data_IF_628938080838
#
_entry.id   IF_628938080838
#
_cell.length_a   1.000
_cell.length_b   1.000
_cell.length_c   1.000
_cell.angle_alpha   90.00
_cell.angle_beta   90.00
_cell.angle_gamma   90.00
#
_symmetry.space_group_name_H-M   'P 1'
#
loop_
_entity.id
_entity.type
_entity.pdbx_description
1 polymer ?
#
# COMPACT_ATOMS: atom_id res chain seq x y z
N UNK A 1 19.37 -17.78 1.50
CA UNK A 1 18.37 -16.62 1.91
C UNK A 1 19.12 -16.18 2.93
N UNK A 2 19.39 -15.18 3.68
CA UNK A 2 20.09 -14.70 5.00
C UNK A 2 18.44 -14.77 5.55
N UNK A 3 18.19 -15.52 6.59
CA UNK A 3 17.36 -15.64 8.10
C UNK A 3 17.89 -15.50 9.57
N UNK A 4 18.70 -15.34 9.41
CA UNK A 4 19.53 -14.57 10.93
C UNK A 4 19.35 -13.35 11.39
N UNK A 5 19.44 -12.72 10.26
CA UNK A 5 19.46 -11.18 10.23
C UNK A 5 18.31 -11.17 10.86
N UNK A 6 18.53 -9.65 11.68
CA UNK A 6 17.10 -9.05 12.28
C UNK A 6 16.99 -8.32 11.53
N UNK A 7 17.25 -7.22 10.71
CA UNK A 7 17.39 -6.09 9.85
C UNK A 7 17.93 -6.22 8.59
N UNK A 8 17.48 -5.51 7.74
CA UNK A 8 17.74 -5.59 6.01
C UNK A 8 18.83 -4.75 5.57
N UNK A 9 19.51 -4.07 6.47
CA UNK A 9 20.40 -3.12 6.56
C UNK A 9 21.55 -3.80 7.52
N UNK A 10 21.15 -5.11 7.82
CA UNK A 10 22.58 -5.50 8.50
C UNK A 10 23.01 -6.77 7.46
N UNK A 11 22.88 -7.07 6.26
CA UNK A 11 23.21 -7.68 5.41
C UNK A 11 23.91 -7.06 4.80
N UNK A 12 24.80 -7.97 3.97
CA UNK A 12 25.91 -7.67 3.50
C UNK A 12 25.73 -6.98 2.36
N UNK A 13 26.25 -5.72 2.01
CA UNK A 13 26.46 -4.54 0.54
C UNK A 13 26.26 -5.28 -0.73
N UNK A 14 27.19 -6.16 -0.64
CA UNK A 14 27.36 -7.35 -1.58
C UNK A 14 26.34 -8.22 -2.24
N UNK A 15 25.73 -8.34 -1.04
CA UNK A 15 24.25 -8.88 -1.40
C UNK A 15 23.15 -8.32 -1.93
N UNK A 16 23.33 -6.99 -1.94
CA UNK A 16 21.88 -6.44 -2.52
C UNK A 16 22.54 -5.58 -4.37
N UNK A 17 23.84 -6.14 -4.27
CA UNK A 17 24.86 -6.10 -5.51
C UNK A 17 24.07 -7.13 -6.42
N UNK A 18 24.26 -8.27 -5.90
CA UNK A 18 24.30 -9.36 -6.29
C UNK A 18 22.87 -9.77 -6.58
N UNK A 19 21.79 -9.21 -5.82
CA UNK A 19 20.23 -8.92 -6.31
C UNK A 19 20.15 -8.08 -6.85
N UNK A 20 20.67 -7.09 -7.42
CA UNK A 20 20.87 -6.09 -8.47
C UNK A 20 21.30 -6.86 -9.83
N UNK A 21 22.26 -7.38 -9.86
CA UNK A 21 22.81 -7.44 -11.41
C UNK A 21 21.60 -9.04 -11.73
N UNK A 22 21.39 -10.12 -10.64
CA UNK A 22 20.55 -10.93 -10.90
C UNK A 22 18.96 -10.81 -11.61
N UNK A 23 18.90 -9.23 -10.91
CA UNK A 23 17.47 -8.50 -11.67
C UNK A 23 17.73 -7.91 -13.05
N UNK A 24 18.92 -7.49 -13.14
CA UNK A 24 19.22 -6.77 -14.38
C UNK A 24 19.57 -7.84 -15.50
N UNK A 25 20.27 -9.01 -15.05
CA UNK A 25 20.16 -10.11 -16.17
C UNK A 25 18.77 -10.64 -16.81
N UNK A 26 17.64 -10.60 -15.70
CA UNK A 26 16.45 -11.29 -15.98
C UNK A 26 15.46 -10.45 -16.52
N UNK A 27 15.81 -8.64 -16.19
CA UNK A 27 14.89 -7.79 -16.47
C UNK A 27 15.45 -6.68 -17.16
N UNK A 28 14.83 -5.90 -18.23
CA UNK A 28 15.07 -4.53 -18.61
C UNK A 28 14.82 -3.52 -17.62
N UNK A 29 15.92 -3.17 -17.02
CA UNK A 29 15.72 -2.23 -15.87
C UNK A 29 16.92 -1.10 -15.99
N UNK A 30 16.42 -0.17 -16.07
CA UNK A 30 17.38 1.41 -15.66
C UNK A 30 17.82 1.46 -14.46
N UNK A 31 18.53 1.56 -14.24
CA UNK A 31 19.75 2.31 -13.34
C UNK A 31 19.14 3.32 -11.82
N UNK A 32 17.90 3.35 -12.77
CA UNK A 32 17.15 4.90 -11.51
C UNK A 32 16.51 3.44 -10.91
N UNK A 33 16.03 2.50 -11.36
CA UNK A 33 15.18 1.72 -10.32
C UNK A 33 15.76 0.89 -9.71
N UNK A 34 17.02 0.73 -9.38
CA UNK A 34 17.90 0.04 -8.43
C UNK A 34 17.19 0.30 -6.71
N UNK A 35 16.82 1.43 -6.49
CA UNK A 35 16.29 1.50 -5.06
C UNK A 35 14.98 1.42 -5.08
N UNK A 36 14.21 1.13 -6.07
CA UNK A 36 12.93 0.23 -5.74
C UNK A 36 12.83 -0.94 -5.85
N UNK A 37 14.00 -1.47 -6.59
CA UNK A 37 14.10 -2.99 -6.81
C UNK A 37 14.76 -3.71 -5.46
N UNK A 38 15.64 -3.23 -4.62
CA UNK A 38 16.40 -3.26 -3.32
C UNK A 38 14.97 -2.93 -2.60
N UNK A 39 14.53 -2.10 -1.74
CA UNK A 39 13.08 -1.90 -1.53
C UNK A 39 12.21 -3.08 -1.43
N UNK A 40 11.55 -3.09 -2.72
CA UNK A 40 10.76 -4.55 -3.03
C UNK A 40 11.51 -5.74 -2.32
N UNK A 41 12.69 -6.00 -2.89
CA UNK A 41 13.38 -7.23 -2.74
C UNK A 41 13.24 -7.14 -1.31
N UNK A 42 13.66 -6.57 -0.38
CA UNK A 42 13.20 -6.18 1.47
C UNK A 42 12.39 -6.55 2.08
N UNK A 43 11.15 -6.22 0.97
CA UNK A 43 9.76 -6.39 1.44
C UNK A 43 9.66 -7.74 1.23
N UNK A 44 9.62 -8.70 0.21
CA UNK A 44 9.55 -9.82 -0.10
C UNK A 44 10.38 -10.62 0.85
N UNK A 45 11.80 -10.39 1.44
CA UNK A 45 12.29 -10.91 2.22
C UNK A 45 11.74 -10.89 3.72
N UNK A 46 11.27 -10.39 3.99
CA UNK A 46 10.40 -9.92 5.31
C UNK A 46 9.02 -10.28 5.42
N UNK A 47 8.20 -10.36 4.50
CA UNK A 47 7.39 -11.11 3.76
C UNK A 47 7.43 -12.96 3.62
N UNK A 48 8.81 -13.03 2.95
CA UNK A 48 9.26 -14.75 3.61
C UNK A 48 9.23 -15.08 4.78
N UNK A 49 10.13 -14.66 5.42
CA UNK A 49 10.16 -14.83 6.90
C UNK A 49 9.35 -15.08 7.61
N UNK A 50 8.58 -13.72 7.33
CA UNK A 50 6.47 -13.77 8.21
C UNK A 50 5.69 -15.45 7.94
N UNK A 51 6.02 -15.11 6.58
CA UNK A 51 5.10 -17.14 6.22
C UNK A 51 6.60 -18.33 6.81
N UNK A 52 6.96 -18.48 7.03
CA UNK A 52 8.08 -19.30 7.29
C UNK A 52 7.99 -19.54 8.96
N UNK A 53 7.75 -18.58 9.34
CA UNK A 53 7.19 -17.97 11.24
C UNK A 53 5.63 -18.24 11.39
N UNK A 54 5.18 -18.04 10.17
CA UNK A 54 3.70 -17.67 10.83
C UNK A 54 2.77 -19.33 10.42
N UNK A 55 3.18 -20.20 9.36
CA UNK A 55 2.91 -21.07 9.11
C UNK A 55 3.73 -22.56 9.65
N UNK A 56 5.06 -22.48 9.18
CA UNK A 56 5.79 -23.71 9.36
C UNK A 56 6.44 -23.72 11.54
N UNK A 57 6.49 -22.40 11.78
CA UNK A 57 7.47 -22.49 13.52
C UNK A 57 5.86 -22.74 14.28
N UNK A 58 5.10 -21.36 14.26
CA UNK A 58 3.89 -21.13 15.07
C UNK A 58 3.39 -22.21 15.17
N UNK A 59 2.59 -23.05 14.55
CA UNK A 59 1.67 -24.00 14.72
C UNK A 59 2.20 -25.63 15.49
N UNK A 60 3.89 -25.18 15.14
CA UNK A 60 4.18 -26.95 15.70
C UNK A 60 5.21 -26.10 17.15
N UNK A 61 5.19 -24.70 17.07
CA UNK A 61 5.88 -24.30 18.49
C UNK A 61 5.81 -25.73 19.67
N UNK A 62 4.73 -26.42 19.57
CA UNK A 62 4.76 -27.57 21.20
C UNK A 62 5.35 -29.08 20.65
N UNK A 63 5.42 -29.14 19.13
CA UNK A 63 5.97 -30.42 18.64
C UNK A 63 7.22 -30.03 17.58
N UNK A 64 8.23 -30.18 18.98
CA UNK A 64 9.73 -29.89 18.15
C UNK A 64 10.05 -31.03 17.35
N UNK A 65 9.86 -31.84 17.31
CA UNK A 65 9.90 -32.71 16.07
C UNK A 65 10.04 -32.56 14.39
N UNK A 66 8.68 -32.08 14.78
CA UNK A 66 8.17 -31.12 12.85
C UNK A 66 9.68 -30.05 12.71
N UNK A 67 9.91 -29.63 13.65
CA UNK A 67 11.04 -27.94 13.80
C UNK A 67 12.51 -28.69 13.46
N UNK A 68 12.52 -29.96 13.70
CA UNK A 68 13.84 -30.33 13.23
C UNK A 68 14.35 -30.31 11.72
N UNK A 69 13.82 -30.20 10.90
CA UNK A 69 14.31 -29.99 9.59
C UNK A 69 13.06 -28.65 8.96
N UNK A 70 14.22 -28.07 8.00
CA UNK A 70 13.12 -26.99 6.95
C UNK A 70 12.17 -27.46 6.54
N UNK A 71 10.95 -26.88 6.00
CA UNK A 71 10.28 -26.63 5.27
C UNK A 71 10.49 -27.51 3.59
N UNK A 72 9.88 -28.85 3.33
CA UNK A 72 10.91 -29.18 2.10
C UNK A 72 10.37 -28.36 0.38
N UNK A 73 9.59 -27.35 0.66
CA UNK A 73 9.76 -26.55 0.00
C UNK A 73 10.34 -25.24 -0.57
N UNK A 74 11.46 -25.52 0.55
CA UNK A 74 12.47 -24.89 0.93
C UNK A 74 13.47 -25.43 0.97
N UNK A 75 14.33 -25.97 0.13
CA UNK A 75 15.44 -27.26 0.15
C UNK A 75 16.49 -26.19 -0.03
N UNK A 76 16.57 -24.91 -0.52
CA UNK A 76 17.75 -23.87 -0.39
C UNK A 76 17.87 -23.52 1.24
N UNK A 77 17.17 -23.69 2.21
CA UNK A 77 17.62 -23.34 3.84
C UNK A 77 18.36 -24.33 4.42
N UNK A 78 19.58 -23.94 4.49
CA UNK A 78 20.52 -24.95 5.68
C UNK A 78 19.94 -25.22 6.71
N UNK A 79 20.01 -26.60 7.33
CA UNK A 79 19.87 -26.83 8.87
C UNK A 79 20.18 -25.87 9.59
N UNK A 80 21.81 -25.05 9.45
CA UNK A 80 22.23 -24.73 10.84
C UNK A 80 21.24 -23.07 10.42
N UNK A 81 20.85 -22.78 9.63
CA UNK A 81 20.11 -21.30 9.47
C UNK A 81 18.58 -21.61 10.05
N UNK A 82 18.25 -22.59 9.57
CA UNK A 82 16.87 -22.97 10.24
C UNK A 82 16.52 -22.89 11.38
N UNK A 83 17.64 -23.62 12.13
CA UNK A 83 17.75 -24.04 13.71
C UNK A 83 18.09 -22.62 14.76
N UNK A 84 19.06 -21.91 14.09
CA UNK A 84 18.92 -20.50 14.48
C UNK A 84 17.56 -19.72 14.56
N UNK A 85 17.09 -19.81 13.46
CA UNK A 85 15.90 -19.23 13.01
C UNK A 85 14.50 -19.73 13.90
N UNK A 86 14.66 -20.89 14.13
CA UNK A 86 13.18 -21.55 14.84
C UNK A 86 14.02 -20.97 16.50
N UNK A 87 14.99 -21.20 17.16
CA UNK A 87 15.41 -20.66 18.46
C UNK A 87 15.05 -19.06 17.94
N UNK A 88 15.04 -18.16 17.39
CA UNK A 88 14.91 -16.94 17.35
C UNK A 88 13.56 -16.34 17.18
N UNK A 89 12.63 -17.42 16.39
CA UNK A 89 11.36 -17.26 16.37
C UNK A 89 10.48 -17.28 17.64
N UNK A 90 10.96 -18.60 18.46
CA UNK A 90 10.37 -18.62 19.68
C UNK A 90 10.64 -18.14 20.95
N UNK A 91 11.56 -16.99 20.52
CA UNK A 91 12.41 -16.26 21.80
C UNK A 91 11.37 -15.09 22.38
N UNK A 92 11.60 -15.59 23.97
CA UNK A 92 10.55 -14.62 24.56
C UNK A 92 10.80 -13.13 24.11
N UNK A 93 11.68 -12.18 23.20
CA UNK A 93 11.52 -11.18 23.16
C UNK A 93 10.93 -11.33 21.44
N UNK A 94 10.42 -12.37 20.57
CA UNK A 94 9.60 -12.13 19.85
C UNK A 94 8.45 -12.22 20.19
N UNK A 95 7.99 -13.45 21.05
CA UNK A 95 6.73 -12.99 20.97
C UNK A 95 6.04 -11.56 22.26
N UNK A 96 6.85 -11.14 22.86
CA UNK A 96 6.75 -9.63 23.34
C UNK A 96 6.63 -8.90 22.10
N UNK A 97 7.41 -8.66 21.11
CA UNK A 97 7.25 -7.67 20.48
C UNK A 97 6.08 -8.23 19.22
N UNK A 98 5.65 -9.76 18.91
CA UNK A 98 5.17 -9.88 18.06
C UNK A 98 3.40 -9.40 19.40
N UNK A 99 3.36 -9.89 20.13
CA UNK A 99 1.94 -9.46 21.29
C UNK A 99 1.74 -7.87 21.05
N UNK A 100 3.08 -7.47 21.26
CA UNK A 100 2.89 -5.69 21.42
C UNK A 100 2.22 -5.27 19.76
N UNK A 101 2.61 -5.84 18.61
CA UNK A 101 2.66 -5.51 17.25
C UNK A 101 1.18 -5.84 17.30
N UNK A 102 0.49 -6.92 17.71
CA UNK A 102 -0.81 -7.52 17.56
C UNK A 102 -2.07 -6.71 18.04
N UNK A 103 -1.33 -6.33 19.28
CA UNK A 103 -2.02 -4.99 20.07
C UNK A 103 -1.95 -4.08 19.78
N UNK A 104 -1.21 -3.15 18.58
CA UNK A 104 -1.13 -2.10 17.97
C UNK A 104 -2.25 -2.39 17.14
N UNK A 105 -2.03 -3.54 16.20
CA UNK A 105 -3.25 -3.57 15.29
C UNK A 105 -4.73 -3.67 15.62
N UNK A 106 -4.67 -4.14 16.63
CA UNK A 106 -6.35 -4.87 17.41
C UNK A 106 -6.60 -3.26 17.69
N UNK A 107 -6.21 -2.27 18.22
CA UNK A 107 -6.23 -0.75 18.23
C UNK A 107 -6.57 0.25 17.47
N UNK A 108 -6.45 -0.94 15.99
CA UNK A 108 -6.86 0.02 14.46
C UNK A 108 -8.46 -0.91 14.08
N UNK A 109 -9.37 0.09 14.80
CA UNK A 109 -10.83 0.41 15.00
C UNK A 109 -11.24 0.01 13.43
N UNK A 110 -11.00 0.96 12.26
CA UNK A 110 -11.61 1.13 11.23
C UNK A 110 -10.37 1.07 10.08
N UNK A 111 -10.21 -0.49 9.36
CA UNK A 111 -10.12 -0.79 8.61
C UNK A 111 -9.53 -0.18 7.05
N UNK A 112 -8.81 0.75 6.65
CA UNK A 112 -8.64 0.96 5.09
C UNK A 112 -8.86 0.12 4.09
N UNK A 113 -9.83 0.80 3.36
CA UNK A 113 -10.93 0.08 2.30
C UNK A 113 -10.53 0.46 0.77
N UNK A 114 -9.74 1.92 0.83
CA UNK A 114 -9.70 2.45 -0.23
C UNK A 114 -8.79 1.71 -1.29
N UNK A 115 -8.63 2.02 -2.58
CA UNK A 115 -7.65 1.08 -3.46
C UNK A 115 -6.57 2.07 -3.20
N UNK A 116 -5.35 1.42 -3.79
CA UNK A 116 -3.98 1.80 -4.17
C UNK A 116 -3.70 3.77 -4.52
N UNK A 117 -5.15 3.92 -5.20
CA UNK A 117 -5.50 5.56 -5.41
C UNK A 117 -5.30 6.30 -4.34
N UNK A 118 -5.62 5.93 -2.77
CA UNK A 118 -5.90 7.16 -2.10
C UNK A 118 -7.41 7.76 -1.99
N UNK A 119 -7.31 8.76 -0.98
CA UNK A 119 -8.74 9.66 -0.99
C UNK A 119 -8.78 10.50 -1.50
N UNK A 120 -7.78 11.12 -2.36
CA UNK A 120 -8.31 12.18 -2.91
C UNK A 120 -8.42 11.79 -4.33
N UNK A 121 -7.82 10.81 -4.88
CA UNK A 121 -8.20 10.41 -6.39
C UNK A 121 -9.43 9.64 -6.56
N UNK A 122 -9.66 9.54 -5.17
CA UNK A 122 -11.21 8.68 -5.29
C UNK A 122 -12.49 9.40 -5.43
N UNK A 123 -11.71 10.73 -4.21
CA UNK A 123 -13.02 12.03 -4.18
C UNK A 123 -13.12 12.70 -5.34
N UNK A 124 -11.66 12.46 -6.27
CA UNK A 124 -11.98 13.75 -7.59
C UNK A 124 -12.63 12.20 -8.83
N UNK A 125 -12.61 11.11 -8.64
CA UNK A 125 -13.23 10.30 -9.72
C UNK A 125 -14.70 10.37 -8.99
N UNK A 126 -15.64 10.02 -7.92
CA UNK A 126 -16.71 10.17 -6.99
C UNK A 126 -17.46 11.58 -7.43
N UNK A 127 -16.58 12.81 -7.66
CA UNK A 127 -17.37 13.83 -7.94
C UNK A 127 -18.01 14.08 -9.11
N UNK A 128 -16.74 13.22 -10.53
CA UNK A 128 -17.32 13.26 -11.87
C UNK A 128 -18.56 12.93 -12.30
N UNK A 129 -19.36 12.35 -11.49
CA UNK A 129 -20.76 11.78 -11.74
C UNK A 129 -21.73 12.68 -11.05
N UNK A 130 -21.33 13.38 -10.32
CA UNK A 130 -22.32 14.72 -9.23
C UNK A 130 -21.50 15.67 -9.62
N UNK A 131 -22.99 17.43 -9.88
CA UNK A 131 -22.47 18.09 -9.61
C UNK A 131 -22.59 19.29 -8.38
N UNK A 132 -22.58 18.19 -7.03
CA UNK A 132 -22.58 18.99 -5.80
C UNK A 132 -21.13 19.21 -5.21
N UNK A 133 -21.01 20.24 -4.75
CA UNK A 133 -19.72 20.11 -3.72
C UNK A 133 -19.93 19.04 -2.21
N UNK A 134 -19.80 17.92 -2.82
CA UNK A 134 -19.88 16.51 -1.49
C UNK A 134 -18.55 16.70 -0.49
N UNK A 135 -19.17 17.00 0.90
CA UNK A 135 -18.06 16.87 2.14
C UNK A 135 -17.40 16.23 2.55
N UNK A 136 -16.11 15.75 3.33
CA UNK A 136 -15.53 14.95 3.09
C UNK A 136 -16.09 13.80 4.06
N UNK A 137 -16.24 14.14 5.57
CA UNK A 137 -17.55 13.46 5.86
C UNK A 137 -18.28 12.53 5.02
N UNK A 138 -19.11 13.04 4.17
CA UNK A 138 -19.83 11.66 2.76
C UNK A 138 -19.08 10.88 2.47
N UNK A 139 -17.39 11.33 1.79
CA UNK A 139 -16.48 10.45 1.38
C UNK A 139 -16.04 9.69 2.54
N UNK A 140 -16.53 9.46 4.06
CA UNK A 140 -16.02 8.95 4.83
C UNK A 140 -17.46 7.58 5.09
N UNK A 141 -18.14 7.84 5.03
CA UNK A 141 -19.57 6.83 4.82
C UNK A 141 -19.54 5.87 3.39
N UNK A 142 -19.13 6.70 2.59
CA UNK A 142 -19.09 6.28 1.33
C UNK A 142 -18.09 5.04 0.66
N UNK A 143 -16.77 5.46 1.25
CA UNK A 143 -15.54 4.58 1.25
C UNK A 143 -15.91 3.80 1.62
N UNK A 144 -16.58 3.48 2.45
CA UNK A 144 -16.91 1.82 3.56
C UNK A 144 -18.03 0.85 2.58
N UNK A 145 -18.49 1.64 1.84
CA UNK A 145 -19.54 0.61 0.96
C UNK A 145 -18.75 -0.17 0.17
N UNK A 146 -19.26 -1.16 -0.06
CA UNK A 146 -19.39 -2.46 -0.80
C UNK A 146 -19.99 -1.58 -2.77
N UNK A 147 -19.60 -2.74 -3.66
CA UNK A 147 -20.37 -2.38 -4.92
C UNK A 147 -21.67 -2.21 -5.26
N UNK A 148 -22.39 -2.27 -3.97
CA UNK A 148 -23.91 -2.49 -3.91
C UNK A 148 -24.42 -1.25 -2.88
N UNK A 149 -23.67 -0.88 -2.40
CA UNK A 149 -23.32 0.49 -1.30
C UNK A 149 -23.79 0.09 -0.40
N UNK A 150 -23.36 -1.25 0.21
CA UNK A 150 -23.86 -1.72 2.06
C UNK A 150 -22.30 -1.25 2.66
N UNK A 151 -22.57 -0.88 3.49
CA UNK A 151 -21.28 -0.70 4.27
C UNK A 151 -21.04 -2.51 5.48
N UNK A 152 -20.29 -2.89 5.38
CA UNK A 152 -20.23 -4.50 5.68
C UNK A 152 -20.12 -4.85 7.11
N UNK A 153 -19.03 -3.40 7.98
CA UNK A 153 -18.84 -3.40 9.11
C UNK A 153 -19.70 -3.13 9.95
N UNK A 154 -20.50 -2.94 10.56
CA UNK A 154 -21.50 -2.88 11.78
C UNK A 154 -21.25 -1.37 12.62
N UNK A 155 -19.49 -1.25 13.02
CA UNK A 155 -19.41 -0.34 13.88
C UNK A 155 -19.30 0.99 12.68
N UNK A 156 -18.53 0.42 11.77
CA UNK A 156 -18.47 2.01 10.45
C UNK A 156 -20.32 2.42 10.10
N UNK A 157 -20.73 1.53 9.89
CA UNK A 157 -22.40 1.81 9.65
C UNK A 157 -22.60 2.82 10.46
N UNK A 158 -22.23 2.71 11.98
CA UNK A 158 -22.98 2.96 12.58
C UNK A 158 -22.31 4.88 13.21
N UNK A 159 -20.92 5.12 12.76
CA UNK A 159 -20.47 6.01 12.52
C UNK A 159 -21.01 6.99 11.34
N UNK A 160 -21.19 6.33 10.18
CA UNK A 160 -21.79 6.45 9.02
C UNK A 160 -23.20 7.65 9.35
N UNK A 161 -23.94 6.74 9.96
CA UNK A 161 -25.63 7.46 10.14
C UNK A 161 -25.34 8.37 11.28
N UNK A 162 -24.15 8.12 12.17
CA UNK A 162 -23.93 9.38 13.09
C UNK A 162 -23.77 10.67 12.37
N UNK A 163 -22.67 10.65 11.12
CA UNK A 163 -21.76 11.44 10.57
C UNK A 163 -23.52 12.27 9.83
N UNK A 164 -23.92 11.43 8.80
CA UNK A 164 -25.37 11.84 8.58
C UNK A 164 -26.19 12.66 9.50
N UNK A 165 -26.72 12.48 10.81
CA UNK A 165 -27.53 12.97 11.77
C UNK A 165 -26.29 14.32 12.49
N UNK A 166 -25.60 14.23 12.21
CA UNK A 166 -24.70 15.55 13.00
C UNK A 166 -24.84 16.22 11.77
N UNK A 167 -24.44 16.56 10.67
CA UNK A 167 -24.78 17.12 9.36
C UNK A 167 -26.05 17.79 8.89
N UNK A 168 -26.85 17.13 9.52
CA UNK A 168 -28.53 17.43 9.78
C UNK A 168 -28.96 18.48 10.40
N UNK A 169 -28.55 18.20 11.98
CA UNK A 169 -28.03 19.15 13.04
C UNK A 169 -27.42 20.59 12.53
N UNK A 170 -26.29 20.66 11.78
CA UNK A 170 -25.61 21.54 11.67
C UNK A 170 -25.95 22.22 10.08
N UNK A 171 -26.60 21.63 9.33
CA UNK A 171 -27.70 22.12 8.65
C UNK A 171 -29.12 22.80 8.86
N UNK A 172 -29.49 22.42 10.18
CA UNK A 172 -30.92 23.07 11.05
C UNK A 172 -30.50 24.13 11.72
N UNK A 173 -29.05 24.59 12.25
CA UNK A 173 -28.58 25.36 12.81
C UNK A 173 -28.44 25.02 14.47
N UNK A 174 -28.54 23.79 14.59
CA UNK A 174 -28.75 23.16 15.88
C UNK A 174 -27.57 23.21 16.71
N UNK A 175 -26.24 22.67 15.97
CA UNK A 175 -25.70 22.25 15.84
C UNK A 175 -23.93 23.29 15.18
N UNK A 176 -23.49 24.07 16.55
CA UNK A 176 -22.29 24.97 15.51
C UNK A 176 -20.82 24.02 15.81
N UNK A 177 -20.66 23.70 14.53
CA UNK A 177 -19.14 23.09 14.76
C UNK A 177 -17.64 23.79 14.53
N UNK A 178 -16.88 23.67 14.74
CA UNK A 178 -15.92 24.63 15.24
C UNK A 178 -14.17 23.91 14.27
N UNK A 179 -13.24 24.41 13.71
CA UNK A 179 -12.42 24.22 13.03
C UNK A 179 -12.03 22.74 13.39
N UNK A 180 -11.89 22.60 14.58
CA UNK A 180 -10.83 22.11 15.31
C UNK A 180 -11.55 20.56 15.74
N UNK A 181 -12.81 20.67 16.03
CA UNK A 181 -14.42 20.01 16.44
C UNK A 181 -15.69 20.05 14.89
N UNK A 182 -14.81 19.29 14.04
CA UNK A 182 -15.64 19.13 13.25
C UNK A 182 -16.85 18.22 12.97
N UNK A 183 -17.35 17.90 12.16
CA UNK A 183 -18.37 16.56 12.25
C UNK A 183 -17.80 15.36 12.45
N UNK A 184 -16.95 15.13 11.67
CA UNK A 184 -16.07 13.73 11.58
C UNK A 184 -15.52 13.74 13.02
N UNK A 185 -14.79 14.73 13.50
CA UNK A 185 -14.11 14.23 14.83
C UNK A 185 -15.28 14.56 15.92
N UNK A 186 -16.46 14.72 15.82
CA UNK A 186 -17.74 14.35 16.52
C UNK A 186 -18.25 13.09 16.71
N UNK A 187 -18.04 12.17 15.11
CA UNK A 187 -18.50 11.06 15.20
C UNK A 187 -17.19 10.23 15.03
N UNK A 188 -16.57 10.44 14.89
CA UNK A 188 -15.06 9.65 15.35
C UNK A 188 -15.33 9.53 17.06
N UNK A 189 -15.76 10.81 17.81
CA UNK A 189 -15.14 11.04 19.15
C UNK A 189 -13.56 11.07 19.89
N UNK A 190 -12.61 11.06 18.50
CA UNK A 190 -11.27 11.46 18.82
C UNK A 190 -11.10 12.86 18.33
N UNK A 191 -9.97 13.53 18.95
CA UNK A 191 -9.46 14.53 18.69
C UNK A 191 -8.84 14.37 17.30
N UNK A 192 -8.67 15.68 16.45
CA UNK A 192 -7.93 15.60 15.20
C UNK A 192 -6.45 15.40 15.71
N UNK A 193 -5.54 14.34 14.89
CA UNK A 193 -4.36 13.90 14.91
C UNK A 193 -3.34 15.31 14.67
N UNK A 194 -2.65 15.75 15.73
CA UNK A 194 -1.52 16.74 15.05
C UNK A 194 -0.44 16.62 14.16
N UNK A 195 -0.37 15.27 13.33
CA UNK A 195 0.22 15.02 12.10
C UNK A 195 -0.46 15.98 10.31
N UNK A 196 -1.72 15.11 10.79
CA UNK A 196 -2.20 15.35 9.61
C UNK A 196 -3.21 15.85 9.51
N UNK A 197 -4.06 16.32 8.35
CA UNK A 197 -5.89 16.58 8.51
C UNK A 197 -6.27 15.18 7.91
N UNK A 198 -7.65 14.86 7.92
CA UNK A 198 -7.97 14.11 7.83
C UNK A 198 -8.77 14.14 7.03
N UNK A 199 -9.19 15.52 6.54
CA UNK A 199 -9.97 15.93 5.47
C UNK A 199 -9.45 15.76 3.73
N UNK A 200 -7.77 16.89 4.30
CA UNK A 200 -7.41 17.50 3.05
C UNK A 200 -6.77 16.26 2.28
N UNK A 201 -5.97 15.23 2.88
CA UNK A 201 -5.47 14.32 2.02
C UNK A 201 -3.93 15.06 2.13
N UNK A 202 -3.21 14.54 0.86
CA UNK A 202 -1.71 14.66 0.32
C UNK A 202 -0.96 15.08 1.78
N UNK A 203 -0.67 14.74 2.77
CA UNK A 203 0.10 14.89 3.77
C UNK A 203 -0.11 16.68 4.60
N UNK A 204 -1.14 17.00 4.19
CA UNK A 204 -1.12 18.57 4.72
C UNK A 204 -1.70 18.56 6.26
N UNK A 205 -0.71 19.54 6.69
CA UNK A 205 -0.30 19.37 8.10
C UNK A 205 -1.50 20.28 9.08
N UNK A 206 -2.32 20.28 9.97
CA UNK A 206 -2.83 21.05 10.85
C UNK A 206 -2.88 22.57 10.53
N UNK A 207 -1.34 22.84 10.97
CA UNK A 207 -0.73 24.15 11.07
C UNK A 207 -0.92 25.00 9.49
N UNK A 208 -0.46 23.72 8.43
CA UNK A 208 -0.67 24.54 6.94
C UNK A 208 -2.08 24.46 6.68
N UNK A 209 -2.68 23.62 7.40
CA UNK A 209 -4.41 24.41 6.70
C UNK A 209 -5.05 25.23 7.48
N UNK A 210 -5.60 24.60 8.87
CA UNK A 210 -6.47 25.50 9.72
C UNK A 210 -6.04 27.24 9.99
N UNK A 211 -4.65 27.60 10.02
CA UNK A 211 -4.00 29.07 10.33
C UNK A 211 -4.74 29.68 9.11
N UNK A 212 -4.80 29.15 7.95
CA UNK A 212 -5.82 29.63 6.94
C UNK A 212 -6.95 30.69 7.10
N UNK A 213 -7.28 31.83 6.65
CA UNK A 213 -8.75 31.91 6.61
C UNK A 213 -9.43 31.36 6.09
N UNK A 214 -10.91 31.36 6.11
CA UNK A 214 -11.54 29.76 5.28
C UNK A 214 -11.52 30.29 3.64
N UNK A 215 -11.85 31.34 3.34
CA UNK A 215 -12.12 31.68 1.63
C UNK A 215 -10.45 31.14 0.94
N UNK A 216 -9.06 31.19 1.72
CA UNK A 216 -7.76 30.62 1.31
C UNK A 216 -7.83 29.51 1.79
N UNK A 217 -8.51 28.84 2.79
CA UNK A 217 -8.45 27.30 2.77
C UNK A 217 -9.25 26.22 1.35
N UNK A 218 -10.55 27.07 1.00
CA UNK A 218 -11.19 26.59 0.12
C UNK A 218 -10.18 26.55 -1.12
N UNK A 219 -9.56 27.63 -1.27
CA UNK A 219 -8.68 27.75 -2.72
C UNK A 219 -7.49 27.14 -2.65
N UNK A 220 -7.11 26.78 -1.27
CA UNK A 220 -5.21 25.58 -1.57
C UNK A 220 -6.30 24.10 -1.49
N UNK A 221 -7.19 24.53 -1.22
CA UNK A 221 -7.71 22.42 -1.57
C UNK A 221 -8.54 22.18 -2.72
N UNK A 222 -8.37 23.42 -3.23
CA UNK A 222 -9.15 23.08 -4.89
C UNK A 222 -7.89 23.37 -5.78
N UNK A 223 -6.86 23.67 -5.64
CA UNK A 223 -5.24 24.13 -6.76
C UNK A 223 -4.59 22.59 -5.96
N UNK A 224 -4.97 21.99 -4.55
CA UNK A 224 -3.86 20.77 -4.25
C UNK A 224 -4.59 19.58 -5.33
N UNK A 225 -6.18 19.96 -5.25
CA UNK A 225 -6.97 18.66 -5.94
C UNK A 225 -6.77 18.46 -7.38
N UNK A 226 -6.62 19.77 -8.36
CA UNK A 226 -5.81 20.39 -9.45
C UNK A 226 -4.30 19.42 -9.54
N UNK A 227 -4.01 19.98 -8.92
CA UNK A 227 -2.78 19.72 -8.98
C UNK A 227 -2.28 18.39 -9.11
N UNK A 228 -2.84 17.27 -7.80
CA UNK A 228 -2.71 16.02 -8.01
C UNK A 228 -3.63 15.15 -9.27
N UNK A 229 -4.59 15.77 -9.38
CA UNK A 229 -5.18 15.13 -11.16
C UNK A 229 -3.94 15.55 -12.07
N UNK A 230 -3.58 16.72 -12.31
CA UNK A 230 -2.71 16.61 -13.27
C UNK A 230 -1.55 15.53 -13.07
N UNK A 231 -0.79 15.54 -12.14
CA UNK A 231 0.38 14.62 -11.92
C UNK A 231 -0.82 12.90 -11.79
N UNK A 232 -1.59 12.88 -11.64
CA UNK A 232 -2.03 11.30 -11.65
C UNK A 232 -2.44 11.27 -13.46
N UNK A 233 -3.09 12.17 -14.07
CA UNK A 233 -3.38 12.32 -15.64
C UNK A 233 -1.73 12.17 -16.41
N UNK A 234 -0.95 12.54 -15.74
CA UNK A 234 0.59 12.70 -16.58
C UNK A 234 1.25 11.38 -16.43
N UNK A 235 0.99 10.39 -14.96
CA UNK A 235 1.18 9.28 -14.60
C UNK A 235 0.77 8.67 -15.37
N UNK A 236 -0.48 8.62 -15.64
CA UNK A 236 -1.40 7.37 -16.89
C UNK A 236 -0.95 7.90 -18.38
N UNK A 237 -0.62 8.71 -18.70
CA UNK A 237 -0.02 9.11 -20.15
C UNK A 237 1.41 8.34 -20.36
N UNK A 238 2.08 8.48 -19.38
CA UNK A 238 3.22 7.80 -18.93
C UNK A 238 2.94 6.36 -18.95
N UNK A 239 2.37 5.75 -18.24
CA UNK A 239 2.56 4.53 -18.67
C UNK A 239 1.74 3.68 -19.40
N UNK A 240 0.73 4.31 -20.48
CA UNK A 240 0.18 3.90 -21.40
C UNK A 240 1.39 4.22 -22.69
N UNK A 241 2.19 5.09 -22.16
CA UNK A 241 3.42 5.17 -22.95
C UNK A 241 3.95 3.90 -23.30
N UNK A 242 4.43 3.89 -21.80
CA UNK A 242 5.90 2.65 -21.93
C UNK A 242 5.07 1.44 -22.05
N UNK A 243 3.55 1.26 -22.20
CA UNK A 243 2.84 0.15 -22.23
C UNK A 243 2.89 -0.44 -23.96
N UNK A 244 2.84 0.89 -24.52
CA UNK A 244 2.69 0.76 -25.92
C UNK A 244 3.92 0.18 -26.28
N UNK A 245 5.17 0.98 -25.88
CA UNK A 245 5.73 0.57 -26.54
C UNK A 245 6.77 -0.62 -26.12
N UNK A 246 6.24 -1.30 -24.89
CA UNK A 246 6.48 -2.28 -24.52
C UNK A 246 5.94 -3.74 -25.72
N UNK A 247 4.81 -3.42 -25.81
CA UNK A 247 4.42 -4.03 -27.28
C UNK A 247 4.88 -3.55 -28.38
N UNK A 248 5.44 -2.63 -29.14
CA UNK A 248 6.08 -2.77 -30.17
C UNK A 248 7.30 -3.02 -30.10
N UNK A 249 8.16 -3.05 -29.07
CA UNK A 249 9.45 -4.06 -29.02
C UNK A 249 9.20 -5.33 -28.98
N UNK A 250 7.71 -5.92 -27.88
CA UNK A 250 8.08 -7.29 -28.18
C UNK A 250 7.67 -7.90 -29.72
N UNK A 251 6.42 -6.94 -30.47
CA UNK A 251 5.91 -7.15 -31.71
C UNK A 251 7.55 -7.36 -32.96
N UNK A 252 8.61 -6.44 -32.50
CA UNK A 252 10.04 -6.32 -33.10
C UNK A 252 10.46 -7.40 -33.50
N UNK A 253 10.93 -7.93 -31.72
CA UNK A 253 11.46 -9.16 -31.64
C UNK A 253 11.08 -9.94 -32.27
N UNK A 254 9.47 -10.52 -32.30
CA UNK A 254 8.67 -11.52 -32.77
C UNK A 254 9.68 -11.20 -34.59
N UNK A 255 9.09 -9.88 -34.99
CA UNK A 255 9.74 -10.17 -36.55
C UNK A 255 10.63 -10.31 -36.60
N UNK A 256 11.76 -9.95 -35.91
CA UNK A 256 13.43 -10.40 -36.29
C UNK A 256 13.64 -12.03 -36.18
N UNK A 257 12.95 -12.80 -35.43
CA UNK A 257 12.84 -13.91 -34.98
C UNK A 257 12.63 -14.58 -36.20
N UNK A 258 10.97 -14.03 -36.49
CA UNK A 258 10.46 -14.78 -37.99
C UNK A 258 11.40 -14.61 -39.55
N UNK A 259 12.38 -13.27 -39.70
CA UNK A 259 12.91 -13.05 -40.54
C UNK A 259 13.87 -13.83 -40.32
N UNK A 260 14.53 -14.31 -39.18
CA UNK A 260 15.77 -15.01 -39.30
C UNK A 260 15.52 -16.74 -39.21
N UNK A 261 14.32 -17.08 -39.37
CA UNK A 261 13.87 -18.32 -39.70
C UNK A 261 13.32 -18.64 -40.78
N UNK A 262 12.93 -17.25 -41.66
CA UNK A 262 12.85 -17.21 -43.15
C UNK A 262 13.96 -17.60 -43.64
N UNK A 263 15.07 -16.63 -43.27
CA UNK A 263 16.45 -16.45 -43.99
C UNK A 263 17.20 -17.71 -43.71
N UNK A 264 16.74 -18.87 -42.84
CA UNK A 264 17.66 -20.28 -42.80
C UNK A 264 16.87 -21.13 -43.62
N UNK A 265 15.35 -21.06 -44.01
CA UNK A 265 14.54 -21.82 -45.10
C UNK A 265 14.83 -21.22 -46.63
N UNK A 266 15.39 -20.50 -47.02
CA UNK A 266 15.54 -20.12 -48.34
C UNK A 266 16.75 -20.63 -48.85
N UNK A 267 18.12 -21.16 -48.19
CA UNK A 267 19.25 -21.62 -48.87
C UNK A 267 18.46 -23.31 -48.98
N UNK A 268 17.91 -24.04 -48.94
CA UNK A 268 17.17 -25.45 -48.90
C UNK A 268 16.12 -25.45 -50.72
N UNK A 269 15.56 -24.41 -50.82
CA UNK A 269 14.95 -24.09 -51.81
C UNK A 269 15.55 -23.81 -53.62
N UNK A 270 16.79 -23.76 -53.78
CA UNK A 270 17.75 -23.46 -55.13
C UNK A 270 18.82 -24.90 -55.20
#
# INVERSE_FOLDING_TARGET
VPLVDKKWTQLPKDLNEQIWEAVQMAYVVGEGGKKMVLSSTAKKWKDFKYTLTRQFILPFANKKEKLKEPPQLYNFIEKSQWDAFVASSLSQDFEAMHSEQSQRREKCEYNHRLTRKGMLVWRINWKKPCPVKKSIDLCYGRRQEDKQGNIPDPKVAEKAKLIDDLKKQVSEGTLTVCVSNDVLTLALGTPEHGGKVRDVGARVSPTQFFNLPRQQRVKFADKLEESVMEAVREETKKMEARAKQSVLEAVRAEREILLKQFSQLIPNLL
#
